data_IF_386182259359
#
_entry.id   IF_386182259359
#
_cell.length_a   1.000
_cell.length_b   1.000
_cell.length_c   1.000
_cell.angle_alpha   90.00
_cell.angle_beta   90.00
_cell.angle_gamma   90.00
#
_symmetry.space_group_name_H-M   'P 1'
#
loop_
_entity.id
_entity.type
_entity.pdbx_description
1 polymer ?
#
# COMPACT_ATOMS: atom_id res chain seq x y z
N UNK A 1 -13.51 5.36 0.69
CA UNK A 1 -12.40 5.39 -0.77
C UNK A 1 -13.28 5.43 -1.70
N UNK A 2 -12.73 5.69 -2.82
CA UNK A 2 -14.03 5.73 -4.50
C UNK A 2 -13.11 5.32 -5.38
N UNK A 3 -12.86 3.78 -5.68
CA UNK A 3 -12.85 3.38 -6.69
C UNK A 3 -12.10 3.81 -7.76
N UNK A 4 -10.98 3.97 -8.44
CA UNK A 4 -10.27 4.18 -9.27
C UNK A 4 -10.54 6.28 -9.42
N UNK A 5 -10.34 6.60 -8.62
CA UNK A 5 -10.77 8.22 -7.94
C UNK A 5 -10.29 8.40 -6.59
N UNK A 6 -10.43 8.40 -5.49
CA UNK A 6 -9.46 9.11 -4.44
C UNK A 6 -9.55 7.96 -3.14
N UNK A 7 -8.78 7.54 -2.68
CA UNK A 7 -8.56 7.01 -1.25
C UNK A 7 -8.52 8.75 0.26
N UNK A 8 -9.58 8.39 0.77
CA UNK A 8 -9.25 9.22 2.28
C UNK A 8 -8.97 8.65 3.37
N UNK A 9 -8.36 9.40 3.95
CA UNK A 9 -7.91 8.45 5.70
C UNK A 9 -8.00 9.64 6.18
N UNK A 10 -8.83 9.44 7.50
CA UNK A 10 -8.97 10.15 8.90
C UNK A 10 -7.90 9.43 9.90
N UNK A 11 -7.37 9.84 10.39
CA UNK A 11 -6.21 9.38 11.26
C UNK A 11 -6.54 10.15 12.63
N UNK A 12 -7.27 9.23 13.79
CA UNK A 12 -7.99 9.82 15.03
C UNK A 12 -6.47 8.93 16.47
N UNK A 13 -6.07 9.26 16.99
CA UNK A 13 -5.26 9.23 18.43
C UNK A 13 -5.94 9.88 19.84
N UNK A 14 -6.52 8.91 20.64
CA UNK A 14 -7.10 9.34 21.92
C UNK A 14 -8.48 10.13 21.76
N UNK A 15 -9.29 9.63 20.14
CA UNK A 15 -10.46 10.36 20.38
C UNK A 15 -10.34 11.97 19.08
N UNK A 16 -8.74 12.22 19.10
CA UNK A 16 -8.76 13.59 18.20
C UNK A 16 -7.78 13.07 16.95
N UNK A 17 -8.52 13.76 15.93
CA UNK A 17 -8.12 13.49 14.86
C UNK A 17 -6.50 14.29 14.98
N UNK A 18 -5.77 13.50 14.28
CA UNK A 18 -4.19 13.59 14.31
C UNK A 18 -4.12 13.81 12.98
N UNK A 19 -4.53 13.70 11.87
CA UNK A 19 -4.38 13.91 10.34
C UNK A 19 -5.37 13.35 9.81
N UNK A 20 -5.13 13.87 8.05
CA UNK A 20 -6.00 13.60 7.08
C UNK A 20 -4.71 13.19 6.26
N UNK A 21 -5.06 12.25 5.21
CA UNK A 21 -4.72 11.76 3.78
C UNK A 21 -5.99 11.41 2.82
N UNK A 22 -5.31 12.66 1.65
CA UNK A 22 -6.41 12.23 0.75
C UNK A 22 -4.96 12.00 -0.33
N UNK A 23 -5.58 10.76 -1.26
CA UNK A 23 -4.83 10.97 -2.25
C UNK A 23 -5.83 10.26 -3.91
N UNK A 24 -5.65 11.04 -4.81
CA UNK A 24 -5.99 10.87 -6.27
C UNK A 24 -5.11 10.04 -7.26
N UNK A 25 -5.45 9.71 -8.68
CA UNK A 25 -4.50 9.31 -9.12
C UNK A 25 -2.99 10.15 -9.38
N UNK A 26 -3.16 11.50 -9.14
CA UNK A 26 -2.28 12.93 -10.25
C UNK A 26 -1.61 13.03 -8.32
N UNK A 27 -2.42 12.84 -7.14
CA UNK A 27 -1.89 13.55 -6.02
C UNK A 27 -2.10 12.88 -4.46
N UNK A 28 -1.02 13.32 -3.83
CA UNK A 28 -1.14 12.96 -2.57
C UNK A 28 -1.56 14.03 -1.65
N UNK A 29 -2.25 14.50 -0.58
CA UNK A 29 -2.47 15.55 0.14
C UNK A 29 -2.35 14.98 1.82
N UNK A 30 -1.51 15.75 2.44
CA UNK A 30 -1.54 15.01 4.03
C UNK A 30 -1.78 16.51 4.97
N UNK A 31 -2.62 16.08 6.05
CA UNK A 31 -2.52 17.23 6.75
C UNK A 31 -2.61 16.48 8.01
N UNK A 32 -1.51 17.04 8.80
CA UNK A 32 -1.14 16.91 10.40
C UNK A 32 -1.73 18.05 11.45
N UNK A 33 -2.72 17.79 11.63
CA UNK A 33 -3.09 18.20 12.76
C UNK A 33 -2.67 19.05 13.61
N UNK A 34 -2.03 18.24 14.63
CA UNK A 34 -1.30 18.18 16.00
C UNK A 34 -0.32 19.18 15.38
N UNK A 35 0.38 19.35 14.13
CA UNK A 35 1.98 20.37 14.10
C UNK A 35 1.25 21.69 12.99
N UNK A 36 -0.23 21.04 12.85
CA UNK A 36 0.19 23.22 12.08
C UNK A 36 0.65 22.49 10.94
N UNK A 37 0.80 21.41 10.50
CA UNK A 37 1.59 21.19 9.16
C UNK A 37 0.73 20.65 7.75
N UNK A 38 0.73 20.88 6.73
CA UNK A 38 0.35 19.78 5.35
C UNK A 38 1.20 19.56 4.44
N UNK A 39 1.45 18.57 3.63
CA UNK A 39 2.25 18.33 2.62
C UNK A 39 0.93 18.33 1.51
N UNK A 40 1.25 19.09 -0.12
CA UNK A 40 0.56 18.37 -0.64
C UNK A 40 1.67 18.68 -2.05
N UNK A 41 1.35 17.26 -3.09
CA UNK A 41 2.36 16.92 -4.15
C UNK A 41 1.93 15.49 -5.02
N UNK A 42 2.85 15.03 -5.53
CA UNK A 42 2.69 13.96 -6.39
C UNK A 42 3.43 12.67 -5.26
N UNK A 43 3.27 11.47 -5.65
CA UNK A 43 3.72 10.42 -5.19
C UNK A 43 5.14 10.09 -4.94
N UNK A 44 5.70 11.26 -5.73
CA UNK A 44 7.48 10.82 -5.22
C UNK A 44 7.68 10.82 -3.91
N UNK A 45 7.06 11.75 -3.51
CA UNK A 45 6.99 12.36 -1.89
C UNK A 45 6.82 11.38 -1.05
N UNK A 46 5.94 10.16 -1.66
CA UNK A 46 5.81 8.97 -0.74
C UNK A 46 7.17 8.56 -0.34
N UNK A 47 8.46 8.48 -1.35
CA UNK A 47 9.63 7.94 -1.01
C UNK A 47 10.53 8.40 0.04
N UNK A 48 9.80 9.19 0.73
CA UNK A 48 10.44 9.91 1.84
C UNK A 48 10.17 8.63 2.93
N UNK A 49 9.08 8.03 2.94
CA UNK A 49 8.24 7.45 4.27
C UNK A 49 8.44 5.93 3.92
N UNK A 50 7.90 5.73 2.70
CA UNK A 50 8.11 4.49 1.80
C UNK A 50 9.83 3.79 1.34
N UNK A 51 9.99 2.94 1.89
CA UNK A 51 11.46 2.31 1.51
C UNK A 51 11.09 1.56 -0.04
N UNK A 52 9.93 2.17 -0.33
CA UNK A 52 9.87 1.55 -2.01
C UNK A 52 9.45 2.49 -3.18
N UNK A 53 9.13 2.92 -4.23
CA UNK A 53 7.92 3.35 -5.05
C UNK A 53 6.35 3.01 -5.26
N UNK A 54 5.26 3.72 -4.99
CA UNK A 54 4.37 3.37 -4.98
C UNK A 54 3.07 4.38 -5.30
N UNK A 55 2.45 4.01 -6.44
CA UNK A 55 1.37 5.04 -7.04
C UNK A 55 -0.47 4.70 -6.69
N UNK A 56 -1.34 5.75 -6.63
CA UNK A 56 -2.72 5.41 -6.66
C UNK A 56 -3.11 4.04 -6.73
N UNK A 57 -2.47 3.18 -7.59
CA UNK A 57 -3.22 1.75 -8.06
C UNK A 57 -2.63 0.73 -7.13
N UNK A 58 -1.19 1.00 -6.90
CA UNK A 58 -1.00 0.25 -5.48
C UNK A 58 -1.40 0.12 -4.61
N UNK A 59 -1.38 1.40 -3.83
CA UNK A 59 -2.08 1.98 -3.11
C UNK A 59 -3.62 1.12 -2.95
N UNK A 60 -4.12 1.80 -4.07
CA UNK A 60 -6.00 1.22 -4.11
C UNK A 60 -5.75 -0.47 -3.73
N UNK A 61 -5.10 -0.70 -4.29
CA UNK A 61 -5.09 -2.80 -4.54
C UNK A 61 -4.43 -3.14 -3.31
N UNK A 62 -3.60 -2.38 -2.36
CA UNK A 62 -3.45 -2.88 -0.91
C UNK A 62 -4.82 -2.55 0.22
N UNK A 63 -5.59 -1.71 -0.16
CA UNK A 63 -6.79 -1.59 0.70
C UNK A 63 -7.70 -2.24 0.18
N UNK A 64 -7.86 -2.68 -0.95
CA UNK A 64 -8.60 -3.73 -1.91
C UNK A 64 -8.89 -5.25 -1.48
N UNK A 65 -7.38 -5.90 -0.91
CA UNK A 65 -7.00 -7.18 -1.16
C UNK A 65 -6.99 -7.65 -2.69
N UNK A 66 -6.56 -6.57 -3.53
CA UNK A 66 -6.02 -7.09 -5.08
C UNK A 66 -4.71 -7.36 -5.38
N UNK A 67 -4.73 -8.13 -6.01
CA UNK A 67 -3.20 -8.24 -6.73
C UNK A 67 -2.53 -7.08 -7.13
N UNK A 68 -1.56 -7.15 -7.05
CA UNK A 68 -0.80 -5.63 -7.51
C UNK A 68 0.85 -6.79 -7.97
N UNK A 69 1.52 -5.73 -8.01
CA UNK A 69 3.26 -6.18 -8.56
C UNK A 69 3.68 -4.45 -8.57
N UNK A 70 5.13 -5.06 -7.77
CA UNK A 70 5.90 -3.56 -7.81
C UNK A 70 6.92 -3.34 -9.05
N UNK A 71 7.92 -2.12 -9.37
CA UNK A 71 7.09 -0.59 -8.95
C UNK A 71 5.82 -0.52 -9.28
N UNK A 72 5.43 -1.01 -10.26
CA UNK A 72 4.01 -0.45 -10.84
C UNK A 72 3.23 -1.82 -11.16
N UNK A 73 1.99 -1.23 -11.42
CA UNK A 73 0.64 -2.68 -11.05
C UNK A 73 0.41 -2.35 -12.77
N UNK A 74 1.30 -3.13 -13.36
CA UNK A 74 0.98 -3.58 -15.19
C UNK A 74 1.34 -4.70 -14.89
N UNK A 75 0.36 -5.74 -15.59
CA UNK A 75 0.20 -7.20 -15.75
C UNK A 75 0.89 -7.87 -16.25
N UNK A 76 1.38 -6.82 -17.72
CA UNK A 76 2.48 -6.96 -18.63
C UNK A 76 3.70 -8.14 -18.25
N UNK A 77 4.08 -7.40 -16.81
CA UNK A 77 5.48 -7.80 -16.15
C UNK A 77 5.20 -9.36 -15.23
N UNK A 78 4.32 -9.49 -15.41
CA UNK A 78 4.20 -10.75 -14.94
C UNK A 78 4.62 -12.32 -16.01
N UNK A 79 5.64 -11.54 -16.88
CA UNK A 79 6.25 -12.87 -17.86
C UNK A 79 7.42 -12.30 -16.87
N UNK A 80 7.86 -11.82 -16.24
CA UNK A 80 9.26 -11.75 -15.53
C UNK A 80 9.20 -12.87 -13.86
N UNK A 81 7.77 -13.25 -13.83
CA UNK A 81 7.89 -13.95 -12.77
C UNK A 81 7.55 -15.33 -12.99
N UNK A 82 7.83 -16.05 -11.86
CA UNK A 82 8.32 -17.59 -11.66
C UNK A 82 7.08 -18.09 -11.00
N UNK A 83 6.04 -19.19 -10.76
CA UNK A 83 5.33 -19.39 -10.02
C UNK A 83 6.36 -20.79 -9.31
N UNK A 84 6.06 -20.81 -7.80
CA UNK A 84 6.67 -22.33 -7.22
C UNK A 84 5.38 -22.58 -6.54
N UNK A 85 5.24 -23.71 -5.99
CA UNK A 85 4.46 -24.32 -4.83
C UNK A 85 4.86 -25.39 -4.14
N UNK A 86 4.74 -25.09 -2.86
CA UNK A 86 4.96 -25.92 -1.98
C UNK A 86 3.80 -26.28 -1.00
N UNK A 87 3.08 -27.13 -0.83
CA UNK A 87 1.82 -27.52 -0.45
C UNK A 87 0.54 -26.29 -0.78
N UNK A 88 -0.07 -25.42 0.25
CA UNK A 88 -1.12 -24.50 0.25
C UNK A 88 0.17 -23.45 -0.48
N UNK A 89 1.25 -23.13 -0.27
CA UNK A 89 1.75 -21.87 -0.72
C UNK A 89 2.44 -21.59 -1.83
N UNK A 90 1.91 -20.82 -2.60
CA UNK A 90 1.84 -20.22 -3.78
C UNK A 90 3.05 -19.33 -3.81
N UNK A 91 4.07 -19.30 -4.42
CA UNK A 91 5.05 -17.91 -4.61
C UNK A 91 5.63 -17.87 -6.12
N UNK A 92 5.04 -16.66 -6.77
CA UNK A 92 5.44 -16.17 -7.59
C UNK A 92 6.59 -14.83 -7.38
N UNK A 93 8.11 -14.72 -8.25
CA UNK A 93 9.01 -14.44 -7.74
C UNK A 93 9.75 -13.57 -9.16
N UNK A 94 9.83 -12.33 -8.83
CA UNK A 94 11.26 -12.08 -10.17
C UNK A 94 12.50 -11.94 -9.84
N UNK A 95 12.38 -12.82 -8.60
CA UNK A 95 14.41 -13.45 -8.02
C UNK A 95 14.85 -14.19 -8.81
N UNK A 96 16.24 -13.83 -9.34
CA UNK A 96 16.85 -14.45 -10.50
C UNK A 96 16.30 -14.04 -12.18
N UNK A 97 15.58 -13.24 -12.07
CA UNK A 97 15.38 -12.46 -13.36
C UNK A 97 16.65 -11.21 -13.46
N UNK A 98 17.33 -11.55 -13.83
CA UNK A 98 18.21 -10.15 -13.84
C UNK A 98 18.33 -9.23 -15.07
N UNK A 99 16.77 -9.09 -16.10
CA UNK A 99 16.52 -8.18 -16.68
C UNK A 99 15.21 -7.02 -16.02
N UNK A 100 14.72 -8.05 -15.34
CA UNK A 100 13.88 -7.36 -14.20
C UNK A 100 14.50 -6.33 -13.15
N UNK A 101 15.54 -7.01 -12.54
CA UNK A 101 16.23 -5.98 -11.94
C UNK A 101 17.17 -4.93 -12.59
N UNK A 102 17.64 -5.23 -13.73
CA UNK A 102 18.34 -3.90 -14.13
C UNK A 102 17.52 -3.03 -14.96
N UNK A 103 16.03 -3.83 -15.05
CA UNK A 103 15.33 -2.16 -15.65
C UNK A 103 14.75 -1.60 -14.30
N UNK A 104 14.41 -2.33 -13.11
CA UNK A 104 13.40 -2.15 -12.17
C UNK A 104 14.28 -1.50 -10.44
N UNK A 105 15.49 -1.73 -10.97
CA UNK A 105 16.48 -1.78 -9.41
C UNK A 105 15.75 -2.74 -8.14
N UNK A 106 14.56 -3.51 -8.40
CA UNK A 106 13.97 -4.49 -7.67
C UNK A 106 13.45 -5.51 -7.32
N UNK A 107 13.77 -6.69 -6.28
CA UNK A 107 13.05 -7.77 -6.77
C UNK A 107 11.45 -7.98 -6.01
N UNK A 108 10.78 -8.70 -6.67
CA UNK A 108 9.07 -8.70 -6.60
C UNK A 108 8.70 -10.27 -5.98
N UNK A 109 8.26 -9.94 -4.77
CA UNK A 109 7.74 -11.43 -4.00
C UNK A 109 6.43 -11.44 -4.25
N UNK A 110 6.06 -12.39 -4.42
CA UNK A 110 3.74 -12.24 -4.22
C UNK A 110 3.63 -13.93 -3.76
N UNK A 111 3.27 -13.35 -2.16
CA UNK A 111 3.03 -15.53 -1.65
C UNK A 111 1.00 -15.37 -1.85
N UNK A 112 0.79 -16.37 -2.13
CA UNK A 112 -0.87 -17.01 -1.87
C UNK A 112 -0.74 -18.04 -0.92
N UNK A 113 -1.79 -18.77 -0.05
CA UNK A 113 -2.12 -19.37 0.34
C UNK A 113 -3.78 -19.76 -0.81
N UNK A 114 -2.99 -21.07 -1.35
CA UNK A 114 -4.39 -22.04 -2.31
C UNK A 114 -5.12 -22.37 -1.20
N UNK A 115 -4.87 -22.48 0.10
CA UNK A 115 -6.32 -23.62 0.59
C UNK A 115 -7.28 -22.11 1.09
N UNK A 116 -6.90 -20.34 1.15
CA UNK A 116 -7.99 -19.73 1.64
C UNK A 116 -8.26 -18.80 -0.06
N UNK A 117 -6.94 -19.22 -1.11
CA UNK A 117 -6.98 -18.63 -2.36
C UNK A 117 -6.88 -17.07 -2.80
N UNK A 118 -5.82 -16.54 -1.38
CA UNK A 118 -5.65 -15.26 -0.84
C UNK A 118 -4.35 -14.77 -1.01
N UNK A 119 -3.73 -13.59 -1.33
CA UNK A 119 -2.86 -13.12 -1.08
C UNK A 119 -2.34 -13.05 0.22
N UNK A 120 -1.24 -13.77 0.26
CA UNK A 120 -0.96 -13.48 2.21
C UNK A 120 0.30 -12.13 2.55
N UNK A 121 0.76 -12.22 1.20
CA UNK A 121 2.23 -11.38 1.42
C UNK A 121 2.79 -10.84 -0.28
N UNK A 122 3.16 -9.27 -0.24
CA UNK A 122 3.58 -8.83 -1.12
C UNK A 122 5.02 -7.87 -0.94
N UNK A 123 6.46 -9.03 -1.34
CA UNK A 123 7.84 -8.15 -0.72
C UNK A 123 8.42 -7.53 -2.41
N UNK A 124 8.96 -6.28 -2.31
CA UNK A 124 9.81 -5.55 -2.99
C UNK A 124 11.07 -5.27 -2.38
N UNK A 125 12.27 -5.35 -2.68
CA UNK A 125 13.66 -5.41 -2.37
C UNK A 125 14.05 -4.83 -3.36
N UNK A 126 14.88 -3.77 -2.85
CA UNK A 126 15.91 -3.33 -4.01
C UNK A 126 17.24 -4.06 -4.25
N UNK A 127 17.66 -4.28 -5.61
CA UNK A 127 18.56 -5.44 -6.04
C UNK A 127 19.86 -5.10 -5.49
N UNK A 128 19.85 -3.53 -5.01
CA UNK A 128 21.35 -3.21 -4.91
C UNK A 128 21.46 -3.62 -3.42
N UNK A 129 20.89 -3.74 -2.03
CA UNK A 129 20.82 -3.64 -0.82
C UNK A 129 19.98 -4.68 0.00
N UNK A 130 19.16 -5.06 -0.80
CA UNK A 130 18.17 -5.95 -0.01
C UNK A 130 17.23 -5.21 0.60
N UNK A 131 17.14 -3.91 0.57
CA UNK A 131 16.32 -2.77 1.63
C UNK A 131 14.64 -3.10 0.87
N UNK A 132 13.99 -2.53 1.49
CA UNK A 132 12.35 -2.86 0.93
C UNK A 132 11.63 -2.76 1.91
N UNK A 133 10.20 -3.13 1.04
CA UNK A 133 8.86 -3.15 1.73
C UNK A 133 8.20 -4.63 1.78
N UNK A 134 7.63 -5.57 3.20
CA UNK A 134 6.85 -6.31 3.14
C UNK A 134 5.33 -5.60 3.39
N UNK A 135 4.51 -6.55 2.61
CA UNK A 135 3.28 -6.36 2.90
C UNK A 135 2.65 -7.11 3.65
N UNK A 136 1.68 -7.98 4.34
CA UNK A 136 1.23 -8.78 4.70
C UNK A 136 -0.23 -8.54 5.57
N UNK A 137 -1.05 -9.86 4.86
CA UNK A 137 -2.32 -9.93 4.95
C UNK A 137 -2.63 -10.87 5.78
N UNK A 138 -3.34 -10.77 6.76
CA UNK A 138 -3.80 -11.26 7.86
C UNK A 138 -5.45 -11.78 8.75
N UNK A 139 -6.20 -12.50 9.38
CA UNK A 139 -7.12 -12.62 9.86
C UNK A 139 -8.33 -12.05 9.03
N UNK A 140 -8.23 -12.53 7.84
CA UNK A 140 -9.56 -13.09 7.08
C UNK A 140 -10.91 -13.00 7.56
N UNK A 141 -11.69 -12.13 7.51
CA UNK A 141 -13.19 -12.35 8.32
C UNK A 141 -14.31 -11.58 6.82
N UNK A 142 -15.67 -11.72 6.48
CA UNK A 142 -16.26 -11.91 6.29
C UNK A 142 -16.94 -9.95 6.29
N UNK A 143 -16.97 -9.65 5.56
CA UNK A 143 -17.24 -8.30 5.72
C UNK A 143 -18.89 -7.91 4.27
N UNK A 144 -20.00 -8.52 5.02
CA UNK A 144 -20.98 -8.42 4.17
C UNK A 144 -20.85 -9.47 2.92
N UNK A 145 -20.45 -9.22 2.08
CA UNK A 145 -20.24 -10.12 0.59
C UNK A 145 -18.80 -10.60 0.31
N UNK A 146 -18.07 -9.47 1.00
CA UNK A 146 -16.61 -9.74 0.75
C UNK A 146 -15.64 -10.40 2.03
N UNK A 147 -15.10 -11.42 1.68
CA UNK A 147 -14.04 -11.99 2.16
C UNK A 147 -12.48 -11.06 2.26
N UNK A 148 -12.58 -9.95 3.39
CA UNK A 148 -11.15 -9.57 3.59
C UNK A 148 -10.14 -9.65 4.29
N UNK A 149 -9.39 -9.25 4.27
CA UNK A 149 -7.86 -9.40 5.32
C UNK A 149 -8.54 -7.93 6.41
N UNK A 150 -8.88 -8.60 7.77
CA UNK A 150 -8.83 -7.08 8.57
C UNK A 150 -7.50 -6.51 8.65
N UNK A 151 -6.68 -7.27 9.01
CA UNK A 151 -5.00 -6.74 9.15
C UNK A 151 -4.55 -6.85 7.70
N UNK A 152 -3.74 -5.66 7.61
CA UNK A 152 -2.81 -5.31 6.65
C UNK A 152 -1.77 -4.63 7.56
N UNK A 153 -0.25 -5.52 7.28
CA UNK A 153 0.48 -5.00 7.95
C UNK A 153 1.72 -4.24 6.79
N UNK A 154 2.48 -3.19 7.14
CA UNK A 154 3.59 -2.81 6.09
C UNK A 154 4.98 -2.85 7.72
N UNK A 155 5.86 -3.35 6.86
CA UNK A 155 7.02 -3.82 7.37
C UNK A 155 7.79 -3.21 6.73
N UNK A 156 9.16 -2.31 7.01
CA UNK A 156 10.21 -2.53 5.84
C UNK A 156 11.31 -2.89 6.16
N UNK A 157 11.82 -3.52 5.16
CA UNK A 157 13.14 -4.47 5.13
C UNK A 157 14.31 -4.04 5.42
N UNK A 158 15.33 -3.73 6.48
CA UNK A 158 16.17 -3.09 6.51
C UNK A 158 16.07 -1.76 7.01
N UNK A 159 14.50 -1.14 7.56
CA UNK A 159 14.85 -0.16 8.00
C UNK A 159 13.87 -0.22 8.92
N UNK A 160 13.38 0.73 9.88
CA UNK A 160 12.63 0.94 11.26
C UNK A 160 11.42 0.97 11.05
N UNK A 161 10.73 1.25 9.42
CA UNK A 161 9.66 1.37 8.95
C UNK A 161 8.22 0.49 9.24
N UNK A 162 7.60 0.54 9.90
CA UNK A 162 6.52 -0.41 10.33
C UNK A 162 4.94 0.50 10.47
N UNK A 163 3.85 0.01 9.93
CA UNK A 163 2.55 0.82 9.93
C UNK A 163 1.08 -0.69 9.80
N UNK A 164 0.67 -0.73 10.69
CA UNK A 164 -0.75 -1.54 10.68
C UNK A 164 -1.95 -0.82 10.58
N UNK A 165 -2.90 -1.89 9.77
CA UNK A 165 -3.94 -1.18 9.77
C UNK A 165 -4.97 -2.31 9.85
N UNK A 166 -5.56 -2.16 11.25
CA UNK A 166 -6.71 -3.19 10.94
C UNK A 166 -8.16 -2.54 11.05
N UNK A 167 -8.87 -3.54 10.01
CA UNK A 167 -10.37 -3.11 9.47
C UNK A 167 -11.57 -3.37 10.80
N UNK A 168 -11.75 -2.34 11.80
CA UNK A 168 -13.27 -2.49 12.23
C UNK A 168 -14.46 -3.14 11.66
N UNK A 169 -14.49 -2.15 10.49
CA UNK A 169 -15.81 -2.32 9.48
C UNK A 169 -15.62 -1.81 8.46
N UNK A 170 -16.22 -2.67 7.28
CA UNK A 170 -15.87 -2.29 6.24
C UNK A 170 -17.58 -2.26 5.78
N UNK A 171 -17.49 -1.28 4.69
CA UNK A 171 -18.79 -0.50 4.00
C UNK A 171 -19.32 -0.27 2.39
N UNK A 172 -19.58 -1.48 1.88
CA UNK A 172 -19.52 -1.10 0.64
C UNK A 172 -20.77 0.37 -0.41
N UNK A 173 -20.76 0.23 -1.36
CA UNK A 173 -22.14 0.84 -2.05
C UNK A 173 -22.84 1.99 -1.17
N UNK A 174 -21.79 2.57 0.16
CA UNK A 174 -22.34 4.33 0.12
C UNK A 174 -21.52 5.27 -0.65
N UNK A 175 -22.44 5.94 -0.70
CA UNK A 175 -22.36 7.28 -1.29
C UNK A 175 -21.54 8.13 -0.52
N UNK A 176 -20.58 8.83 -0.70
CA UNK A 176 -19.24 9.43 0.29
C UNK A 176 -19.50 10.73 -0.41
N UNK A 177 -19.20 11.82 0.79
CA UNK A 177 -18.72 12.93 0.88
C UNK A 177 -17.31 13.12 0.89
N UNK A 178 -16.52 13.67 0.53
CA UNK A 178 -15.15 13.96 1.24
C UNK A 178 -14.80 15.27 1.02
N UNK A 179 -14.80 16.16 1.98
CA UNK A 179 -13.90 17.14 2.29
C UNK A 179 -12.79 17.27 2.99
N UNK A 180 -11.96 17.73 2.14
CA UNK A 180 -10.09 17.92 2.47
C UNK A 180 -10.00 19.24 2.00
N UNK A 181 -9.72 20.24 3.16
CA UNK A 181 -9.49 21.67 3.16
C UNK A 181 -7.85 21.91 4.07
N UNK A 182 -7.00 22.04 3.15
CA UNK A 182 -5.55 22.59 3.81
C UNK A 182 -6.51 24.16 4.48
N UNK A 183 -5.85 24.10 6.20
CA UNK A 183 -6.30 25.38 6.87
C UNK A 183 -5.30 26.38 6.41
N UNK A 184 -5.73 27.67 6.22
CA UNK A 184 -5.19 28.78 5.96
C UNK A 184 -3.76 29.00 6.89
N UNK A 185 -3.68 28.90 8.23
CA UNK A 185 -2.74 28.71 9.09
C UNK A 185 -1.63 27.48 8.74
N UNK A 186 -2.09 26.73 8.30
CA UNK A 186 -1.28 25.06 8.61
C UNK A 186 -0.05 25.89 6.77
N UNK A 187 1.37 25.34 7.89
CA UNK A 187 2.52 25.49 6.88
C UNK A 187 3.03 24.43 6.31
N UNK A 188 3.71 24.09 5.09
CA UNK A 188 3.97 22.95 4.57
C UNK A 188 4.83 22.21 5.48
N UNK A 189 5.06 20.76 5.16
CA UNK A 189 6.51 20.50 5.73
C UNK A 189 6.98 20.28 5.02
N UNK A 190 8.46 20.70 6.25
CA UNK A 190 9.81 21.11 5.40
C UNK A 190 10.36 19.93 5.76
N UNK A 191 11.13 19.23 5.39
CA UNK A 191 11.83 17.64 5.25
C UNK A 191 13.47 18.13 5.22
#
# INVERSE_FOLDING_TARGET
>A
MIKDSLIWISISALGIEAGRALMTPDSVKFIFKLKNKYFAGDYSYLRRFLPVDVDFNIMQSIFLDQFFIFPKNDLALLDYFYPTQDGDKITITTRGRDEYQQRFGINNTVVFDNSIKKMTENTALFASNGKGLTISYSDYKDFTYHNLPSKVSFNGVGTDFTAVFTYQKVTFGKKMTVNFSIPNNYKPFEF
#
